data_IF_937287212451
#
_entry.id   IF_937287212451
#
_cell.length_a   1.000
_cell.length_b   1.000
_cell.length_c   1.000
_cell.angle_alpha   90.00
_cell.angle_beta   90.00
_cell.angle_gamma   90.00
#
_symmetry.space_group_name_H-M   'P 1'
#
loop_
_entity.id
_entity.type
_entity.pdbx_description
1 polymer ?
#
# COMPACT_ATOMS: atom_id res chain seq x y z
N UNK A 1 9.15 -12.82 -5.14
CA UNK A 1 9.77 -13.90 -4.30
C UNK A 1 11.13 -11.86 -3.59
N UNK A 2 10.50 -11.99 -2.84
CA UNK A 2 11.68 -10.90 -1.82
C UNK A 2 12.91 -11.30 -1.50
N UNK A 3 13.55 -12.35 -1.98
CA UNK A 3 14.92 -12.99 -1.63
C UNK A 3 15.32 -13.04 -3.32
N UNK A 4 14.70 -12.29 -3.87
CA UNK A 4 15.29 -13.05 -5.29
C UNK A 4 16.81 -11.92 -5.41
N UNK A 5 17.90 -12.38 -6.70
CA UNK A 5 18.87 -12.11 -6.61
C UNK A 5 19.04 -10.80 -7.60
N UNK A 6 18.10 -10.88 -8.40
CA UNK A 6 17.91 -9.85 -9.53
C UNK A 6 16.21 -9.11 -8.96
N UNK A 7 16.08 -8.02 -8.22
CA UNK A 7 15.29 -7.49 -7.78
C UNK A 7 14.40 -7.03 -8.76
N UNK A 8 15.13 -6.55 -9.77
CA UNK A 8 14.51 -5.90 -11.26
C UNK A 8 13.62 -7.00 -11.74
N UNK A 9 14.15 -7.70 -12.09
CA UNK A 9 13.65 -8.73 -12.86
C UNK A 9 12.20 -9.54 -12.33
N UNK A 10 12.34 -9.84 -10.82
CA UNK A 10 11.50 -10.18 -10.13
C UNK A 10 10.43 -9.37 -9.81
N UNK A 11 10.34 -7.75 -9.71
CA UNK A 11 9.14 -7.26 -10.10
C UNK A 11 8.55 -7.24 -11.69
N UNK A 12 9.71 -7.02 -12.60
CA UNK A 12 8.73 -7.83 -13.62
C UNK A 12 8.00 -8.43 -13.79
N UNK A 13 8.73 -9.67 -13.46
CA UNK A 13 8.30 -11.53 -13.61
C UNK A 13 6.69 -11.17 -13.07
N UNK A 14 6.85 -10.37 -11.96
CA UNK A 14 5.64 -10.28 -11.01
C UNK A 14 4.13 -9.43 -11.43
N UNK A 15 4.84 -8.25 -12.39
CA UNK A 15 3.83 -7.78 -13.17
C UNK A 15 3.19 -8.80 -14.13
N UNK A 16 4.01 -9.02 -14.92
CA UNK A 16 3.90 -10.18 -16.15
C UNK A 16 3.07 -11.21 -15.57
N UNK A 17 2.30 -11.65 -14.70
CA UNK A 17 2.37 -12.70 -13.63
C UNK A 17 0.69 -12.52 -13.52
N UNK A 18 0.45 -11.07 -12.80
CA UNK A 18 -0.57 -10.65 -12.54
C UNK A 18 -1.38 -10.51 -14.15
N UNK A 19 -0.41 -10.07 -15.02
CA UNK A 19 -1.21 -9.44 -16.75
C UNK A 19 -1.36 -11.37 -17.00
N UNK A 20 -0.85 -12.36 -16.76
CA UNK A 20 -1.09 -13.58 -18.08
C UNK A 20 -1.77 -13.99 -17.01
N UNK A 21 -2.67 -13.91 -15.72
CA UNK A 21 -3.54 -14.32 -15.18
C UNK A 21 -4.70 -13.86 -15.59
N UNK A 22 -5.03 -12.77 -16.33
CA UNK A 22 -5.98 -11.69 -16.72
C UNK A 22 -6.43 -11.05 -15.27
N UNK A 23 -5.69 -10.33 -14.58
CA UNK A 23 -5.71 -9.28 -13.45
C UNK A 23 -6.04 -9.96 -12.37
N UNK A 24 -6.08 -8.85 -11.39
CA UNK A 24 -6.52 -8.85 -10.20
C UNK A 24 -8.12 -9.04 -10.06
N UNK A 25 -8.62 -10.16 -9.10
CA UNK A 25 -10.65 -9.66 -9.43
C UNK A 25 -10.77 -9.23 -7.99
N UNK A 26 -10.15 -9.32 -7.00
CA UNK A 26 -10.30 -8.39 -5.76
C UNK A 26 -8.76 -7.96 -4.90
N UNK A 27 -8.57 -6.75 -4.71
CA UNK A 27 -7.42 -6.73 -3.90
C UNK A 27 -7.66 -5.89 -2.58
N UNK A 28 -7.44 -6.70 -1.30
CA UNK A 28 -7.62 -6.52 -0.22
C UNK A 28 -6.17 -5.54 0.01
N UNK A 29 -6.66 -4.16 0.77
CA UNK A 29 -5.55 -3.59 1.06
C UNK A 29 -5.91 -2.73 2.72
N UNK A 30 -4.77 -3.00 3.73
CA UNK A 30 -4.43 -1.91 4.42
C UNK A 30 -4.08 -0.65 4.37
N UNK A 31 -3.76 -0.12 5.17
CA UNK A 31 -3.31 1.47 5.52
C UNK A 31 -2.62 1.57 6.21
N UNK A 32 -1.30 2.50 5.53
CA UNK A 32 -0.37 2.84 6.77
C UNK A 32 -0.91 3.96 7.43
N UNK A 33 -0.10 4.54 8.61
CA UNK A 33 -0.22 5.70 9.42
C UNK A 33 -0.04 6.90 8.35
N UNK A 34 0.97 6.74 8.14
CA UNK A 34 1.39 8.21 6.28
C UNK A 34 0.68 8.17 5.40
N UNK A 35 -0.21 7.02 5.37
CA UNK A 35 -1.07 7.17 3.88
C UNK A 35 -0.31 5.40 2.79
N UNK A 36 0.53 4.80 3.31
CA UNK A 36 0.53 4.11 1.99
C UNK A 36 -0.55 2.88 2.03
N UNK A 37 -0.31 2.66 0.97
CA UNK A 37 -0.95 1.35 0.49
C UNK A 37 -0.10 0.18 -0.41
N UNK A 38 -0.25 -1.13 0.36
CA UNK A 38 1.12 -1.87 0.19
C UNK A 38 1.93 -1.26 0.42
N UNK A 39 3.00 -1.28 0.12
CA UNK A 39 4.62 -0.40 0.43
C UNK A 39 4.93 0.83 -0.25
N UNK A 40 3.73 1.06 -0.80
CA UNK A 40 3.95 2.55 -1.78
C UNK A 40 3.73 3.99 -1.06
N UNK A 41 4.75 4.19 -0.56
CA UNK A 41 5.34 5.12 0.39
C UNK A 41 4.99 6.76 -0.07
N UNK A 42 4.86 7.95 1.08
CA UNK A 42 4.42 9.23 0.48
C UNK A 42 5.92 9.29 -0.54
N UNK A 43 5.56 9.70 -1.49
CA UNK A 43 6.55 10.17 -2.71
C UNK A 43 5.94 11.34 -3.42
N UNK A 44 6.89 11.74 -4.50
CA UNK A 44 6.41 12.86 -5.20
C UNK A 44 5.88 12.32 -6.37
N UNK A 45 5.92 11.30 -6.72
CA UNK A 45 5.16 10.57 -7.71
C UNK A 45 4.53 9.39 -7.59
N UNK A 46 3.40 9.22 -7.92
CA UNK A 46 3.03 7.59 -7.57
C UNK A 46 3.26 6.73 -8.60
N UNK A 47 4.06 5.69 -8.46
CA UNK A 47 5.05 4.47 -8.49
C UNK A 47 3.92 3.44 -9.72
N UNK A 48 4.30 3.48 -10.43
CA UNK A 48 3.27 2.43 -11.24
C UNK A 48 3.12 0.87 -11.31
N UNK A 49 4.45 0.53 -11.61
CA UNK A 49 5.18 -1.09 -11.89
C UNK A 49 5.44 -1.29 -10.53
N UNK A 50 5.15 -2.50 -10.41
CA UNK A 50 6.21 -3.08 -9.17
C UNK A 50 7.35 -2.83 -8.85
N UNK A 51 8.12 -2.84 -7.57
CA UNK A 51 9.13 -2.23 -7.74
C UNK A 51 9.83 -1.96 -6.29
N UNK A 52 11.25 -2.14 -5.63
CA UNK A 52 11.72 -1.87 -4.60
C UNK A 52 11.62 -0.73 -3.92
N UNK A 53 10.98 -0.55 -3.02
CA UNK A 53 11.09 1.06 -2.50
C UNK A 53 11.92 0.72 -0.74
N UNK A 54 12.55 1.83 -0.33
CA UNK A 54 12.88 2.01 1.03
C UNK A 54 11.83 2.22 1.97
N UNK A 55 11.57 1.46 2.98
CA UNK A 55 10.50 1.85 3.68
C UNK A 55 10.92 3.09 4.66
N UNK A 56 10.25 3.70 5.00
CA UNK A 56 10.27 5.54 5.73
C UNK A 56 10.61 5.18 7.06
N UNK A 57 10.94 5.90 7.89
CA UNK A 57 10.98 5.57 9.41
C UNK A 57 9.72 4.97 9.93
N UNK A 58 9.14 5.99 9.78
CA UNK A 58 7.45 5.81 10.53
C UNK A 58 6.96 4.74 10.53
N UNK A 59 7.34 3.58 8.46
CA UNK A 59 6.60 2.48 8.52
C UNK A 59 7.79 1.26 9.12
N UNK A 60 9.41 1.81 9.20
CA UNK A 60 9.91 0.74 10.33
C UNK A 60 9.74 0.52 11.33
N UNK A 61 9.42 1.86 12.31
CA UNK A 61 8.86 1.58 13.75
C UNK A 61 7.45 1.31 13.91
N UNK A 62 6.57 1.52 13.09
CA UNK A 62 5.19 0.88 13.08
C UNK A 62 5.68 -0.99 13.09
N UNK A 63 6.36 -1.46 12.37
CA UNK A 63 6.64 -2.75 11.91
C UNK A 63 7.18 -3.97 13.26
N UNK A 64 8.34 -2.33 14.19
CA UNK A 64 9.50 -2.89 14.69
C UNK A 64 8.72 -4.18 16.01
N UNK A 65 7.26 -3.86 15.94
CA UNK A 65 6.45 -4.85 17.12
C UNK A 65 6.58 -6.28 16.30
N UNK A 66 7.16 -6.85 15.05
CA UNK A 66 7.01 -8.28 14.86
C UNK A 66 8.29 -8.35 14.52
N UNK A 67 9.22 -7.93 15.17
CA UNK A 67 10.67 -8.57 14.75
C UNK A 67 11.46 -8.25 16.10
N UNK A 68 12.36 -9.51 16.47
CA UNK A 68 12.74 -9.54 17.97
C UNK A 68 13.70 -7.66 18.33
N UNK A 69 13.92 -6.84 16.53
CA UNK A 69 14.37 -5.63 17.65
C UNK A 69 14.24 -4.43 16.12
N UNK A 70 13.94 -3.30 16.37
CA UNK A 70 13.73 -2.50 15.39
C UNK A 70 14.99 -2.61 14.22
N UNK A 71 16.58 -3.38 14.51
CA UNK A 71 17.33 -3.71 13.63
C UNK A 71 17.67 -4.29 12.69
N UNK A 72 16.57 -5.63 13.11
CA UNK A 72 16.15 -6.57 12.43
C UNK A 72 15.06 -6.48 11.26
N UNK A 73 14.25 -5.22 11.18
CA UNK A 73 12.98 -4.91 10.01
C UNK A 73 13.64 -4.61 9.37
N UNK A 74 13.49 -5.02 8.11
CA UNK A 74 13.77 -5.10 6.40
C UNK A 74 14.05 -3.39 6.12
N UNK A 75 14.63 -2.95 5.63
CA UNK A 75 14.81 -1.34 5.14
C UNK A 75 14.34 -1.68 3.45
N UNK A 76 14.24 -2.41 3.09
CA UNK A 76 13.80 -2.75 1.79
C UNK A 76 12.59 -3.41 1.50
N UNK A 77 11.77 -3.19 0.50
CA UNK A 77 10.59 -4.16 0.32
C UNK A 77 10.52 -4.30 -1.02
N UNK A 78 9.77 -5.11 -1.93
CA UNK A 78 9.06 -5.23 -3.10
C UNK A 78 7.62 -5.42 -3.14
N UNK A 79 7.06 -4.30 -3.74
CA UNK A 79 5.64 -3.90 -3.63
C UNK A 79 5.04 -3.91 -4.57
N UNK A 80 3.83 -4.40 -5.19
CA UNK A 80 3.60 -4.01 -6.33
C UNK A 80 3.12 -2.42 -6.68
N UNK A 81 3.23 -1.95 -7.58
CA UNK A 81 2.50 -0.29 -8.36
C UNK A 81 1.53 -0.32 -8.17
N UNK A 82 1.20 0.98 -8.21
CA UNK A 82 -0.08 1.87 -8.34
C UNK A 82 -0.86 1.43 -9.22
N UNK A 83 -0.48 0.81 -10.55
CA UNK A 83 -1.34 0.50 -11.79
C UNK A 83 -1.99 -1.21 -11.37
N UNK A 84 -1.10 -1.99 -10.81
CA UNK A 84 -2.09 -3.11 -10.89
C UNK A 84 -2.70 -3.06 -9.10
N UNK A 85 -2.75 -2.03 -8.56
CA UNK A 85 -3.37 -2.14 -7.26
C UNK A 85 -5.28 -1.25 -7.92
N UNK A 86 -4.36 -0.16 -8.99
CA UNK A 86 -5.92 0.44 -9.53
C UNK A 86 -6.51 -0.25 -10.78
N UNK A 87 -5.99 -1.48 -11.52
CA UNK A 87 -6.79 -2.14 -12.40
C UNK A 87 -7.25 -3.49 -11.85
N UNK A 88 -7.74 -3.72 -10.44
CA UNK A 88 -8.15 -4.54 -9.64
C UNK A 88 -9.66 -4.29 -9.96
N UNK A 89 -10.71 -5.62 -9.87
CA UNK A 89 -11.91 -5.47 -10.37
C UNK A 89 -12.83 -4.49 -9.43
N UNK A 90 -12.07 -4.84 -8.41
CA UNK A 90 -12.65 -4.64 -6.39
C UNK A 90 -11.66 -4.06 -6.04
N UNK A 91 -11.41 -3.50 -4.88
CA UNK A 91 -10.57 -3.01 -3.49
C UNK A 91 -11.25 -3.13 -2.37
N UNK A 92 -11.04 -3.75 -1.66
CA UNK A 92 -11.30 -3.73 -0.09
C UNK A 92 -9.98 -2.62 0.67
N UNK A 93 -10.68 -1.79 1.26
CA UNK A 93 -9.64 -1.19 1.76
C UNK A 93 -10.22 -1.45 3.47
N UNK A 94 -9.08 -2.36 4.25
CA UNK A 94 -9.37 -1.90 5.41
C UNK A 94 -8.51 -0.73 6.49
N UNK A 95 -9.35 -0.77 7.92
CA UNK A 95 -8.84 0.12 8.59
C UNK A 95 -9.35 -0.03 9.76
N UNK A 96 -8.35 -0.09 11.29
CA UNK A 96 -9.43 -0.64 12.19
C UNK A 96 -8.21 0.43 13.37
N UNK A 97 -9.11 0.57 14.41
CA UNK A 97 -8.16 2.04 15.52
C UNK A 97 -8.04 3.23 15.06
N UNK A 98 -7.88 4.21 16.66
CA UNK A 98 -8.09 5.06 16.42
C UNK A 98 -7.03 6.38 15.63
N UNK A 99 -5.44 5.35 15.49
CA UNK A 99 -4.46 5.69 14.92
C UNK A 99 -4.66 5.89 13.81
N UNK A 100 -5.91 5.48 12.60
CA UNK A 100 -6.17 5.36 11.35
C UNK A 100 -6.81 6.19 11.05
N UNK A 101 -7.94 6.81 11.71
CA UNK A 101 -8.88 8.17 12.15
C UNK A 101 -8.19 9.32 10.68
N UNK A 102 -7.48 10.08 11.64
CA UNK A 102 -6.96 11.25 10.44
C UNK A 102 -6.04 10.85 9.24
N UNK A 103 -5.75 9.57 9.23
CA UNK A 103 -4.95 9.07 7.38
C UNK A 103 -6.16 8.51 7.18
N UNK A 104 -7.31 8.14 7.36
CA UNK A 104 -8.83 7.38 6.37
C UNK A 104 -9.36 8.74 6.27
N UNK A 105 -9.76 9.55 6.89
CA UNK A 105 -9.62 10.84 6.06
C UNK A 105 -9.40 11.70 5.51
N UNK A 106 -8.05 11.72 5.14
CA UNK A 106 -7.32 12.35 3.91
C UNK A 106 -7.03 11.44 2.58
N UNK A 107 -7.43 10.11 3.40
CA UNK A 107 -7.11 8.95 2.13
C UNK A 107 -8.64 9.43 1.05
N UNK A 108 -9.62 9.43 2.00
CA UNK A 108 -11.23 9.18 1.23
C UNK A 108 -11.80 10.64 1.11
N UNK A 109 -10.88 11.78 1.56
CA UNK A 109 -12.03 13.11 1.88
C UNK A 109 -10.67 14.09 1.01
N UNK A 110 -9.47 14.02 1.52
CA UNK A 110 -8.42 14.54 1.22
C UNK A 110 -8.11 14.89 -0.57
N UNK A 111 -7.12 15.70 -0.85
CA UNK A 111 -6.79 15.45 -2.24
C UNK A 111 -6.00 14.56 -2.73
N UNK A 112 -6.28 13.96 -4.23
CA UNK A 112 -5.43 12.74 -4.28
C UNK A 112 -4.37 13.25 -4.81
N UNK A 113 -2.97 12.67 -3.80
CA UNK A 113 -1.82 13.47 -4.26
C UNK A 113 -1.21 11.71 -3.75
N UNK A 114 0.28 11.67 -4.47
CA UNK A 114 1.51 11.16 -3.95
C UNK A 114 2.02 10.76 -2.59
N UNK A 115 2.09 12.17 -2.09
CA UNK A 115 2.41 12.49 -1.08
C UNK A 115 1.35 11.72 0.90
N UNK A 116 0.26 11.13 -0.33
CA UNK A 116 -0.87 10.32 0.63
C UNK A 116 -1.05 9.26 -0.29
N UNK A 117 -0.58 8.33 -1.05
CA UNK A 117 -0.96 7.32 -1.97
C UNK A 117 -1.96 6.42 -1.58
N UNK A 118 -2.67 6.29 -0.70
CA UNK A 118 -4.16 5.84 -0.80
C UNK A 118 -4.89 6.51 -1.32
N UNK A 119 -4.54 7.58 -0.99
CA UNK A 119 -5.95 8.96 -2.18
C UNK A 119 -6.74 8.53 -3.04
N UNK A 120 -5.41 8.24 -3.77
CA UNK A 120 -5.56 7.21 -5.27
C UNK A 120 -6.94 6.46 -5.53
N UNK A 121 -7.35 5.84 -4.56
CA UNK A 121 -7.90 4.62 -4.02
C UNK A 121 -9.62 5.64 -4.22
N UNK A 122 -9.83 7.13 -4.21
CA UNK A 122 -10.94 8.03 -4.46
C UNK A 122 -11.14 7.25 -6.03
N UNK A 123 -10.03 7.42 -7.09
CA UNK A 123 -10.45 7.17 -8.60
C UNK A 123 -10.75 5.66 -8.52
N UNK A 124 -10.87 4.51 -7.81
CA UNK A 124 -11.31 3.69 -8.28
C UNK A 124 -13.01 3.28 -7.79
N UNK A 125 -13.69 3.04 -9.24
CA UNK A 125 -14.79 2.59 -9.38
C UNK A 125 -15.68 1.61 -8.04
N UNK A 126 -15.07 0.88 -8.16
CA UNK A 126 -15.51 -0.32 -7.04
C UNK A 126 -14.67 -0.45 -5.40
N UNK A 127 -14.27 0.80 -5.19
CA UNK A 127 -13.65 0.53 -3.78
C UNK A 127 -14.69 0.19 -2.35
N UNK A 128 -14.63 -0.55 -1.46
CA UNK A 128 -15.22 -0.88 -0.33
C UNK A 128 -14.41 -0.65 0.80
N UNK A 129 -14.65 0.02 1.69
CA UNK A 129 -13.98 0.75 2.85
C UNK A 129 -14.48 0.28 3.83
N UNK A 130 -13.43 -0.90 4.86
CA UNK A 130 -13.92 -1.69 5.88
C UNK A 130 -13.31 -1.00 7.28
N UNK A 131 -14.12 -0.24 8.47
CA UNK A 131 -13.46 0.52 9.31
C UNK A 131 -14.17 -0.06 10.32
N UNK A 132 -13.50 0.47 11.29
CA UNK A 132 -14.13 0.18 12.72
C UNK A 132 -14.32 1.42 13.43
N UNK A 133 -15.46 1.50 14.56
CA UNK A 133 -16.10 3.08 14.97
C UNK A 133 -14.89 4.58 15.04
N UNK A 134 -13.54 3.42 15.49
CA UNK A 134 -12.72 4.43 16.32
C UNK A 134 -11.71 4.85 15.25
N UNK A 135 -11.59 3.59 13.66
CA UNK A 135 -11.10 4.45 12.64
C UNK A 135 -11.74 5.39 11.55
N UNK A 136 -13.08 5.35 11.77
CA UNK A 136 -14.04 6.23 11.43
C UNK A 136 -14.00 7.49 12.33
N UNK A 137 -13.32 7.88 13.68
CA UNK A 137 -12.99 9.15 14.23
C UNK A 137 -14.55 9.25 15.28
N UNK A 138 -15.23 8.09 15.37
CA UNK A 138 -16.37 7.79 16.29
C UNK A 138 -16.03 7.25 17.51
#
# INVERSE_FOLDING_TARGET
NGMAENIEEECRRYDRLIESLGGIDMQLLGIGENGHIGFNEPDEAFEQMTHCVRLKESTINANARYFPSRDHVPRLAITMGIKAIMQARSIVLCASGKRKADILRKVLYGPVTPAVPGSILQMHPRLIVVADAEALGK
#
